data_IF_148977340697
#
_entry.id   IF_148977340697
#
_cell.length_a   1.000
_cell.length_b   1.000
_cell.length_c   1.000
_cell.angle_alpha   90.00
_cell.angle_beta   90.00
_cell.angle_gamma   90.00
#
_symmetry.space_group_name_H-M   'P 1'
#
loop_
_entity.id
_entity.type
_entity.pdbx_description
1 polymer ?
#
# COMPACT_ATOMS: atom_id res chain seq x y z
N UNK A 1 42.73 -26.17 13.39
CA UNK A 1 41.54 -25.39 14.18
C UNK A 1 40.56 -26.31 12.94
N UNK A 2 39.54 -26.88 13.33
CA UNK A 2 38.66 -28.01 12.87
C UNK A 2 37.83 -27.64 12.36
N UNK A 3 37.04 -27.69 10.83
CA UNK A 3 36.44 -27.01 10.33
C UNK A 3 34.93 -27.31 10.23
N UNK A 4 33.87 -26.14 10.39
CA UNK A 4 32.53 -25.80 11.06
C UNK A 4 31.66 -27.05 9.83
N UNK A 5 31.27 -27.88 10.29
CA UNK A 5 30.06 -28.52 9.07
C UNK A 5 29.28 -27.90 8.85
N UNK A 6 29.12 -27.93 7.23
CA UNK A 6 27.91 -26.86 6.16
C UNK A 6 27.03 -28.05 6.57
N UNK A 7 25.92 -27.30 7.20
CA UNK A 7 24.55 -27.33 7.00
C UNK A 7 23.84 -27.07 5.46
N UNK A 8 23.96 -28.10 5.82
CA UNK A 8 22.60 -28.57 4.16
C UNK A 8 21.52 -27.43 4.41
N UNK A 9 21.05 -26.38 3.70
CA UNK A 9 19.88 -25.85 3.37
C UNK A 9 18.46 -26.66 3.69
N UNK A 10 18.06 -26.94 4.24
CA UNK A 10 16.69 -27.36 4.70
C UNK A 10 15.53 -26.94 4.24
N UNK A 11 15.14 -28.63 3.39
CA UNK A 11 14.56 -28.12 2.24
C UNK A 11 12.77 -27.46 2.50
N UNK A 12 12.83 -26.27 2.08
CA UNK A 12 11.22 -25.61 1.88
C UNK A 12 9.82 -26.51 2.33
N UNK A 13 9.54 -26.60 2.93
CA UNK A 13 8.46 -27.31 3.36
C UNK A 13 7.19 -26.27 2.26
N UNK A 14 6.74 -27.00 1.02
CA UNK A 14 5.55 -26.13 0.55
C UNK A 14 4.03 -26.27 1.33
N UNK A 15 4.36 -26.51 2.90
CA UNK A 15 3.09 -26.70 3.69
C UNK A 15 3.12 -25.45 3.99
N UNK A 16 3.97 -24.70 4.08
CA UNK A 16 3.98 -22.80 4.73
C UNK A 16 3.13 -22.34 3.79
N UNK A 17 3.06 -22.87 2.26
CA UNK A 17 2.11 -21.90 1.50
C UNK A 17 0.73 -22.14 1.69
N UNK A 18 0.29 -23.12 2.21
CA UNK A 18 -1.10 -23.56 2.09
C UNK A 18 -1.97 -22.80 3.71
N UNK A 19 -0.38 -22.89 4.39
CA UNK A 19 -1.22 -21.99 5.49
C UNK A 19 -1.27 -20.43 5.53
N UNK A 20 -0.90 -20.24 4.78
CA UNK A 20 -1.36 -18.52 4.22
C UNK A 20 -2.29 -18.75 3.44
N UNK A 21 -2.89 -19.65 2.55
CA UNK A 21 -3.83 -19.80 1.45
C UNK A 21 -5.22 -20.61 1.98
N UNK A 22 -5.27 -20.18 3.36
CA UNK A 22 -6.54 -20.46 4.39
C UNK A 22 -7.10 -19.37 4.62
N UNK A 23 -6.92 -18.62 3.33
CA UNK A 23 -7.90 -17.30 2.63
C UNK A 23 -9.40 -17.08 3.18
N UNK A 24 -9.90 -18.05 3.83
CA UNK A 24 -10.81 -17.95 4.63
C UNK A 24 -11.40 -17.34 5.90
N UNK A 25 -10.14 -16.80 6.23
CA UNK A 25 -10.36 -15.74 7.21
C UNK A 25 -10.04 -14.37 6.53
N UNK A 26 -9.74 -13.82 5.52
CA UNK A 26 -9.62 -12.77 4.82
C UNK A 26 -10.65 -12.16 4.98
N UNK A 27 -12.00 -13.30 4.36
CA UNK A 27 -13.15 -12.36 4.57
C UNK A 27 -13.66 -11.57 5.56
N UNK A 28 -13.07 -11.83 6.70
CA UNK A 28 -13.31 -11.13 8.03
C UNK A 28 -12.37 -9.78 8.46
N UNK A 29 -11.21 -9.83 7.60
CA UNK A 29 -11.06 -8.01 7.31
C UNK A 29 -11.99 -7.39 7.09
N UNK A 30 -13.12 -6.62 7.91
CA UNK A 30 -14.18 -5.93 8.36
C UNK A 30 -13.80 -4.49 8.42
N UNK A 31 -12.91 -4.17 9.40
CA UNK A 31 -12.53 -3.08 9.94
C UNK A 31 -11.71 -3.11 10.95
N UNK A 32 -10.78 -2.35 11.79
CA UNK A 32 -9.68 -2.33 12.62
C UNK A 32 -10.57 -3.15 14.01
N UNK A 33 -11.67 -2.67 14.45
CA UNK A 33 -11.93 -3.62 15.27
C UNK A 33 -11.66 -4.89 15.95
N UNK A 34 -11.33 -5.85 14.53
CA UNK A 34 -10.91 -7.45 14.69
C UNK A 34 -9.72 -7.19 14.26
N UNK A 35 -8.51 -6.64 13.94
CA UNK A 35 -7.47 -6.90 14.01
C UNK A 35 -6.88 -7.49 15.24
N UNK A 36 -7.22 -7.73 16.36
CA UNK A 36 -7.11 -8.50 17.54
C UNK A 36 -7.29 -10.15 16.87
N UNK A 37 -8.07 -10.04 16.31
CA UNK A 37 -8.55 -12.06 15.91
C UNK A 37 -7.47 -12.50 14.74
N UNK A 38 -6.66 -12.06 14.05
CA UNK A 38 -6.09 -11.97 13.23
C UNK A 38 -4.56 -13.26 13.39
N UNK A 39 -4.08 -13.84 12.09
CA UNK A 39 -2.72 -14.23 12.72
C UNK A 39 -2.17 -13.88 13.29
N UNK A 40 -1.50 -14.04 14.45
CA UNK A 40 -0.30 -13.45 15.45
C UNK A 40 1.30 -13.45 14.65
N UNK A 41 1.41 -14.06 13.30
CA UNK A 41 2.35 -13.53 12.42
C UNK A 41 1.70 -12.65 11.77
N UNK A 42 0.58 -12.24 11.56
CA UNK A 42 1.13 -10.73 10.70
C UNK A 42 1.08 -9.51 11.58
N UNK A 43 2.15 -8.97 11.35
CA UNK A 43 2.75 -7.48 11.74
C UNK A 43 1.64 -6.41 11.71
N UNK A 44 1.20 -5.90 12.74
CA UNK A 44 0.02 -4.58 12.99
C UNK A 44 0.61 -3.24 12.62
N UNK A 45 -0.32 -2.49 12.58
CA UNK A 45 0.58 -0.71 12.47
C UNK A 45 0.97 -0.57 14.08
N UNK A 46 1.63 0.47 14.31
CA UNK A 46 2.26 0.43 15.62
C UNK A 46 1.38 1.40 16.26
N UNK A 47 -0.06 2.14 15.58
CA UNK A 47 -0.73 3.15 15.61
C UNK A 47 -1.66 2.98 15.66
N UNK A 48 -2.29 3.98 16.08
CA UNK A 48 -4.19 3.48 15.32
C UNK A 48 -4.74 4.38 13.99
N UNK A 49 -4.72 3.66 13.07
CA UNK A 49 -5.37 3.87 11.32
C UNK A 49 -6.31 4.94 11.83
N UNK A 50 -7.20 5.04 13.06
CA UNK A 50 -8.43 6.14 13.19
C UNK A 50 -7.78 7.72 13.41
N UNK A 51 -6.54 7.77 13.77
CA UNK A 51 -5.94 9.05 14.42
C UNK A 51 -4.67 9.40 13.03
N UNK A 52 -4.53 8.48 11.91
CA UNK A 52 -4.05 8.86 10.88
C UNK A 52 -4.60 10.18 10.06
N UNK A 53 -4.25 11.37 9.51
CA UNK A 53 -4.31 12.24 8.85
C UNK A 53 -3.91 11.88 7.33
N UNK A 54 -4.40 13.02 6.61
CA UNK A 54 -4.07 12.75 5.09
C UNK A 54 -2.93 14.02 4.79
N UNK A 55 -1.48 13.36 4.31
CA UNK A 55 -0.88 14.56 4.01
C UNK A 55 -0.34 14.18 3.11
N UNK A 56 -0.77 13.37 2.18
CA UNK A 56 0.12 12.43 1.03
C UNK A 56 -1.10 12.03 -0.31
N UNK A 57 -0.78 12.94 -1.10
CA UNK A 57 -1.94 12.13 -2.62
C UNK A 57 -1.49 11.39 -3.79
N UNK A 58 -1.93 10.66 -3.50
CA UNK A 58 -1.28 9.24 -4.35
C UNK A 58 -1.82 9.07 -5.74
N UNK A 59 -1.82 9.41 -6.94
CA UNK A 59 -2.38 9.22 -8.21
C UNK A 59 -1.95 8.05 -9.17
N UNK A 60 -3.00 6.80 -8.98
CA UNK A 60 -2.12 5.53 -9.42
C UNK A 60 -2.54 4.59 -8.37
N UNK A 61 -3.55 4.14 -8.01
CA UNK A 61 -3.86 3.09 -7.00
C UNK A 61 -3.16 1.64 -7.54
N UNK A 62 -2.36 1.06 -7.63
CA UNK A 62 -1.60 -0.17 -8.15
C UNK A 62 -0.82 -0.72 -7.12
N UNK A 63 -0.68 -1.81 -7.91
CA UNK A 63 0.04 -2.96 -6.92
C UNK A 63 1.34 -2.77 -6.20
N UNK A 64 2.16 -2.17 -7.40
CA UNK A 64 3.86 -1.44 -6.51
C UNK A 64 3.61 -0.37 -6.03
N UNK A 65 2.58 0.93 -5.84
CA UNK A 65 2.12 2.05 -5.10
C UNK A 65 1.76 1.15 -3.35
N UNK A 66 0.91 0.13 -3.37
CA UNK A 66 0.33 -0.45 -2.28
C UNK A 66 1.94 -1.60 -1.52
N UNK A 67 3.08 -1.87 -2.39
CA UNK A 67 3.62 -2.86 -1.64
C UNK A 67 4.97 -2.23 -1.67
N UNK A 68 4.82 -1.00 -1.99
CA UNK A 68 6.19 0.03 -2.04
C UNK A 68 5.78 1.36 -0.87
N UNK A 69 5.53 2.04 -1.93
CA UNK A 69 5.34 3.67 -1.21
C UNK A 69 4.49 4.08 0.03
N UNK A 70 3.49 2.83 0.09
CA UNK A 70 2.04 3.23 1.03
C UNK A 70 2.96 2.22 2.23
N UNK A 71 3.90 1.12 1.90
CA UNK A 71 4.71 1.02 3.10
C UNK A 71 5.46 1.50 3.89
N UNK A 72 6.48 2.43 3.41
CA UNK A 72 7.47 3.49 3.80
C UNK A 72 6.45 4.18 4.20
N UNK A 73 5.28 4.95 3.58
CA UNK A 73 4.59 5.94 4.58
C UNK A 73 4.02 5.18 5.37
N UNK A 74 3.27 4.19 6.07
CA UNK A 74 3.10 3.15 7.05
C UNK A 74 4.49 3.34 8.09
N UNK A 75 5.12 3.20 7.99
CA UNK A 75 6.39 2.67 8.53
C UNK A 75 6.58 4.34 9.66
N UNK A 76 6.75 5.41 8.73
CA UNK A 76 6.40 6.95 9.12
C UNK A 76 5.22 6.98 10.20
N UNK A 77 4.26 6.77 9.89
CA UNK A 77 2.76 6.89 11.08
C UNK A 77 3.04 6.76 12.58
N UNK A 78 3.98 5.38 12.86
CA UNK A 78 4.32 5.79 14.11
C UNK A 78 4.92 7.00 14.86
N UNK A 79 5.60 7.52 13.95
CA UNK A 79 6.12 8.37 14.31
C UNK A 79 5.59 10.20 14.24
N UNK A 80 4.93 10.16 12.81
CA UNK A 80 4.22 11.63 12.64
C UNK A 80 2.77 10.66 12.06
N UNK A 81 1.71 10.86 12.47
CA UNK A 81 0.17 10.41 12.00
C UNK A 81 -0.07 11.19 10.89
N UNK A 82 0.61 12.54 10.39
CA UNK A 82 0.14 13.39 9.40
C UNK A 82 0.32 12.36 8.04
N UNK A 83 1.13 11.80 7.67
CA UNK A 83 1.61 11.20 6.09
C UNK A 83 0.14 10.11 6.01
N UNK A 84 -0.54 9.91 6.59
CA UNK A 84 -1.38 9.19 5.74
C UNK A 84 -2.14 9.78 4.01
N UNK A 85 -2.44 8.42 3.41
CA UNK A 85 -2.61 8.60 2.16
C UNK A 85 -4.11 8.51 1.44
N UNK A 86 -4.06 9.53 0.92
CA UNK A 86 -5.43 9.46 -0.38
C UNK A 86 -4.81 9.21 -1.24
N UNK A 87 -5.04 7.62 -2.16
CA UNK A 87 -4.92 7.01 -3.21
C UNK A 87 -6.27 7.43 -4.21
N UNK A 88 -5.88 7.47 -5.44
CA UNK A 88 -6.81 7.52 -6.84
C UNK A 88 -6.42 6.41 -7.55
N UNK A 89 -7.26 5.65 -7.80
CA UNK A 89 -7.83 4.84 -9.05
C UNK A 89 -8.49 5.40 -10.24
N UNK A 90 -7.66 5.65 -11.33
CA UNK A 90 -7.85 6.07 -12.60
C UNK A 90 -9.17 4.66 -13.60
N UNK A 91 -9.15 3.41 -13.20
CA UNK A 91 -9.38 2.60 -13.53
C UNK A 91 -10.56 1.53 -12.64
N UNK A 92 -10.17 1.23 -11.67
CA UNK A 92 -10.77 0.00 -10.94
C UNK A 92 -11.58 -0.07 -9.55
N UNK A 93 -13.06 0.36 -9.95
CA UNK A 93 -13.63 0.80 -9.18
C UNK A 93 -14.15 -0.55 -7.96
N UNK A 94 -14.41 -1.70 -8.87
CA UNK A 94 -14.10 -2.73 -7.49
C UNK A 94 -12.89 -2.43 -6.69
N UNK A 95 -11.74 -2.63 -6.98
CA UNK A 95 -10.78 -2.15 -5.83
C UNK A 95 -10.65 -1.27 -4.78
N UNK A 96 -11.26 0.17 -5.36
CA UNK A 96 -11.81 0.84 -4.34
C UNK A 96 -12.88 0.46 -3.51
N UNK A 97 -13.59 -0.09 -3.80
CA UNK A 97 -14.66 -0.99 -3.27
C UNK A 97 -14.48 -1.71 -2.38
N UNK A 98 -12.97 -2.22 -2.53
CA UNK A 98 -12.67 -3.37 -1.57
C UNK A 98 -12.27 -3.08 -0.42
N UNK A 99 -11.18 -1.75 -1.11
CA UNK A 99 -10.29 -1.41 0.37
C UNK A 99 -11.43 -0.33 0.99
N UNK A 100 -12.04 0.02 0.39
CA UNK A 100 -13.24 1.33 1.55
C UNK A 100 -13.63 -0.24 2.59
N UNK A 101 -14.12 -1.29 2.28
CA UNK A 101 -14.92 -2.24 2.85
C UNK A 101 -14.11 -2.38 4.16
N UNK A 102 -12.72 -2.69 4.06
CA UNK A 102 -11.54 -3.21 4.49
C UNK A 102 -11.11 -1.70 5.52
N UNK A 103 -11.76 -0.63 5.58
CA UNK A 103 -10.95 1.06 5.96
C UNK A 103 -9.78 0.92 5.54
N UNK A 104 -9.31 1.08 4.33
CA UNK A 104 -8.32 1.49 3.74
C UNK A 104 -7.46 0.27 4.27
N UNK A 105 -7.24 -0.68 5.04
CA UNK A 105 -6.59 -1.84 5.42
C UNK A 105 -6.36 -2.95 4.18
N UNK A 106 -5.31 -3.72 4.10
CA UNK A 106 -5.18 -4.39 3.66
C UNK A 106 -3.60 -5.09 4.04
N UNK A 107 -3.22 -6.11 3.07
CA UNK A 107 -2.29 -7.37 3.74
C UNK A 107 -1.22 -7.14 2.68
N UNK A 108 0.30 -6.60 2.98
CA UNK A 108 1.27 -7.29 1.94
C UNK A 108 2.34 -7.97 2.74
N UNK A 109 3.08 -8.88 2.11
CA UNK A 109 4.42 -9.91 2.04
C UNK A 109 5.64 -8.88 1.87
N UNK A 110 6.23 -8.70 3.30
CA UNK A 110 7.78 -8.14 3.31
C UNK A 110 8.51 -9.20 3.23
N UNK A 111 8.76 -9.78 2.06
CA UNK A 111 10.02 -11.02 2.26
C UNK A 111 9.02 -12.10 3.00
N UNK A 112 9.99 -13.23 3.05
CA UNK A 112 9.61 -14.60 2.75
C UNK A 112 9.27 -15.14 4.30
N UNK A 113 7.77 -15.45 4.61
CA UNK A 113 7.24 -15.66 5.47
C UNK A 113 6.68 -14.91 6.49
N UNK A 114 6.78 -12.74 5.80
CA UNK A 114 6.29 -12.23 6.93
C UNK A 114 5.33 -11.04 5.67
N UNK A 115 4.67 -11.31 6.93
CA UNK A 115 3.42 -10.34 6.32
C UNK A 115 2.94 -8.83 7.17
N UNK A 116 2.84 -8.18 7.26
CA UNK A 116 2.34 -7.03 7.80
C UNK A 116 0.38 -6.47 6.91
N UNK A 117 0.17 -5.84 7.74
CA UNK A 117 -1.03 -4.97 7.70
C UNK A 117 -1.06 -3.33 7.46
N UNK A 118 -0.88 -3.12 6.18
CA UNK A 118 -0.76 -1.45 5.79
C UNK A 118 -1.77 -0.87 6.22
N UNK A 119 -2.00 0.41 6.98
CA UNK A 119 -2.57 1.13 7.40
C UNK A 119 -2.60 2.33 6.85
N UNK A 120 -1.58 3.01 6.51
CA UNK A 120 -1.14 4.04 5.58
C UNK A 120 -2.29 5.20 4.66
N UNK A 121 -2.87 3.74 3.51
CA UNK A 121 -4.15 4.42 3.44
C UNK A 121 -5.53 4.88 3.81
N UNK A 122 -5.56 5.74 4.04
CA UNK A 122 -6.81 6.60 4.32
C UNK A 122 -7.80 7.02 3.62
N UNK A 123 -7.62 7.23 2.28
CA UNK A 123 -8.26 7.51 1.71
C UNK A 123 -8.55 6.70 0.19
N UNK A 124 -9.42 6.69 -0.23
CA UNK A 124 -9.25 5.88 -1.82
C UNK A 124 -10.52 6.80 -3.16
N UNK A 125 -9.90 7.64 -3.90
CA UNK A 125 -10.75 8.40 -4.78
C UNK A 125 -11.05 7.15 -6.14
N UNK A 126 -12.47 7.32 -6.82
CA UNK A 126 -12.13 6.78 -8.42
C UNK A 126 -11.95 8.12 -9.24
N UNK A 127 -11.43 8.68 -9.81
CA UNK A 127 -10.51 9.62 -10.51
C UNK A 127 -12.37 10.18 -11.35
N UNK A 128 -12.60 9.25 -12.39
CA UNK A 128 -13.79 9.67 -12.88
C UNK A 128 -15.17 10.05 -12.72
N UNK A 129 -15.42 9.62 -11.53
CA UNK A 129 -16.88 9.80 -10.86
C UNK A 129 -16.52 10.80 -9.84
N UNK A 130 -15.54 11.23 -9.45
CA UNK A 130 -15.07 11.75 -7.97
C UNK A 130 -14.06 12.53 -8.29
N UNK A 131 -14.43 13.51 -9.21
CA UNK A 131 -12.95 14.70 -9.69
C UNK A 131 -13.03 15.98 -8.80
N UNK A 132 -14.62 16.20 -8.19
CA UNK A 132 -14.39 16.90 -7.10
C UNK A 132 -13.61 17.13 -6.37
N UNK A 133 -14.04 16.11 -5.44
CA UNK A 133 -13.35 15.12 -4.19
C UNK A 133 -11.78 15.41 -4.39
N UNK A 134 -10.82 14.50 -5.50
CA UNK A 134 -9.82 14.59 -5.76
C UNK A 134 -9.37 16.05 -6.07
N UNK A 135 -9.49 17.05 -6.87
CA UNK A 135 -9.72 18.49 -6.77
C UNK A 135 -9.88 19.45 -5.35
N UNK A 136 -10.19 19.00 -4.53
CA UNK A 136 -10.31 19.28 -3.12
C UNK A 136 -9.25 19.05 -2.35
N UNK A 137 -8.73 17.32 -2.70
CA UNK A 137 -7.91 16.98 -2.07
C UNK A 137 -6.57 17.56 -2.73
N UNK A 138 -6.47 17.90 -3.79
CA UNK A 138 -5.27 18.70 -4.48
C UNK A 138 -4.84 20.06 -3.89
N UNK A 139 -5.90 20.64 -3.50
CA UNK A 139 -6.15 21.78 -2.46
C UNK A 139 -6.24 21.94 -1.30
N UNK A 140 -5.99 20.86 -0.52
CA UNK A 140 -6.40 20.97 1.21
C UNK A 140 -4.51 21.23 1.29
N UNK A 141 -4.85 22.45 2.14
CA UNK A 141 -3.11 22.82 2.78
C UNK A 141 -2.56 21.25 3.79
N UNK A 142 -3.44 20.41 4.19
CA UNK A 142 -2.88 19.68 4.50
C UNK A 142 -1.99 18.57 3.70
N UNK A 143 -2.08 18.54 2.78
CA UNK A 143 -1.58 17.55 1.29
C UNK A 143 -0.60 18.39 0.85
N UNK A 144 0.67 17.75 1.56
CA UNK A 144 2.36 18.56 1.21
C UNK A 144 2.68 17.56 0.02
N UNK A 145 2.17 16.48 0.50
CA UNK A 145 3.18 16.06 -1.18
C UNK A 145 1.96 15.29 -2.05
N UNK A 146 2.26 15.29 -3.33
CA UNK A 146 1.62 14.42 -3.94
C UNK A 146 2.63 13.81 -5.11
N UNK A 147 2.04 12.38 -5.30
CA UNK A 147 2.80 11.13 -5.76
C UNK A 147 2.05 10.28 -6.86
N UNK A 148 2.91 9.56 -8.09
CA UNK A 148 2.10 9.23 -9.10
C UNK A 148 2.87 7.87 -9.60
N UNK A 149 2.24 6.70 -9.61
CA UNK A 149 2.17 5.89 -10.58
C UNK A 149 1.71 5.34 -12.00
N UNK A 150 1.68 6.37 -12.93
CA UNK A 150 0.66 6.09 -13.30
C UNK A 150 1.46 5.41 -15.18
N UNK A 151 2.36 4.71 -15.14
CA UNK A 151 3.38 4.81 -15.82
C UNK A 151 3.61 5.08 -17.25
N UNK A 152 4.92 5.08 -17.94
CA UNK A 152 5.30 6.00 -19.09
C UNK A 152 4.55 6.98 -19.58
N UNK A 153 3.15 6.23 -20.32
CA UNK A 153 1.99 6.45 -21.24
C UNK A 153 1.26 7.44 -20.25
N UNK A 154 1.43 7.57 -19.12
CA UNK A 154 0.64 8.22 -18.23
C UNK A 154 1.16 10.24 -18.21
N UNK A 155 2.53 10.27 -18.88
CA UNK A 155 2.74 11.54 -18.78
C UNK A 155 2.53 12.24 -20.37
N UNK A 156 2.34 11.72 -20.96
CA UNK A 156 1.66 12.36 -22.22
C UNK A 156 2.56 13.01 -22.94
N UNK A 157 4.23 12.49 -22.69
CA UNK A 157 5.09 13.26 -23.56
C UNK A 157 4.82 13.33 -24.97
N UNK A 158 5.09 14.66 -25.77
CA UNK A 158 4.94 14.31 -27.02
C UNK A 158 6.47 13.91 -27.54
N UNK A 159 6.65 13.24 -28.85
CA UNK A 159 8.11 12.85 -29.36
C UNK A 159 9.10 14.04 -29.10
N UNK A 160 8.62 15.34 -29.32
CA UNK A 160 9.51 16.43 -29.35
C UNK A 160 10.70 16.46 -28.06
N UNK A 161 9.69 16.10 -26.85
CA UNK A 161 10.10 16.49 -25.74
C UNK A 161 10.82 15.34 -25.66
N UNK A 162 11.05 13.90 -25.79
CA UNK A 162 12.29 13.01 -25.73
C UNK A 162 13.59 13.29 -26.46
N UNK A 163 13.55 14.46 -27.66
CA UNK A 163 14.58 14.72 -28.10
C UNK A 163 15.31 15.68 -26.84
N UNK A 164 14.94 15.96 -26.20
CA UNK A 164 15.98 17.31 -25.68
C UNK A 164 16.50 16.18 -24.11
N UNK A 165 15.65 14.93 -23.70
CA UNK A 165 16.32 14.02 -22.68
C UNK A 165 17.45 13.61 -23.46
N UNK A 166 17.71 13.29 -24.41
CA UNK A 166 18.52 12.81 -25.13
C UNK A 166 20.00 13.20 -25.56
N UNK A 167 19.77 14.61 -24.97
CA UNK A 167 20.75 15.19 -25.72
C UNK A 167 21.82 15.92 -23.78
N UNK A 168 21.11 15.07 -22.78
CA UNK A 168 22.00 15.55 -21.46
C UNK A 168 23.00 14.05 -21.24
#
# INVERSE_FOLDING_TARGET
>A
MKPRPTQKPRPLNLTTFENLANLSNLSNFKNPANLTELDPRLERPPYRPEEVGIGHLHLGLGSFFRAHLAVYSDEILAHDRRWGISATSLHSERLIMQLRRQDGLYIVEDGPGRARIIGSLRETLLARQESARLLARLADPGVQVVTLTVTEKGYLLDEASQKDQAAL
#
